data_IF_333282859339
#
_entry.id   IF_333282859339
#
_cell.length_a   1.000
_cell.length_b   1.000
_cell.length_c   1.000
_cell.angle_alpha   90.00
_cell.angle_beta   90.00
_cell.angle_gamma   90.00
#
_symmetry.space_group_name_H-M   'P 1'
#
loop_
_entity.id
_entity.type
_entity.pdbx_description
1 polymer ?
#
# COMPACT_ATOMS: atom_id res chain seq x y z
N UNK A 1 -5.58 18.33 48.63
CA UNK A 1 -4.39 19.20 47.87
C UNK A 1 -2.96 18.27 47.93
N UNK A 2 -2.85 17.71 47.17
CA UNK A 2 -1.04 16.84 46.72
C UNK A 2 -1.03 16.45 45.34
N UNK A 3 0.04 16.61 44.46
CA UNK A 3 0.22 16.52 43.06
C UNK A 3 -0.29 15.66 42.22
N UNK A 4 -0.82 16.45 40.90
CA UNK A 4 -1.66 15.39 40.28
C UNK A 4 -0.81 14.89 38.78
N UNK A 5 0.39 14.92 39.04
CA UNK A 5 0.83 14.79 38.06
C UNK A 5 2.15 13.58 38.22
N UNK A 6 1.78 12.82 37.94
CA UNK A 6 3.24 11.87 37.55
C UNK A 6 3.30 11.79 36.45
N UNK A 7 4.41 11.81 36.17
CA UNK A 7 5.92 12.04 34.44
C UNK A 7 6.20 10.59 35.16
N UNK A 8 5.60 9.51 33.91
CA UNK A 8 5.93 8.10 34.35
C UNK A 8 7.12 8.41 32.91
N UNK A 9 8.21 8.59 32.60
CA UNK A 9 9.48 8.65 31.40
C UNK A 9 9.79 6.84 31.45
N UNK A 10 9.54 5.61 31.96
CA UNK A 10 10.13 4.61 31.89
C UNK A 10 8.97 3.76 31.77
N UNK A 11 8.38 3.14 30.80
CA UNK A 11 7.81 1.88 30.45
C UNK A 11 8.17 1.48 29.23
N UNK A 12 9.19 0.36 29.22
CA UNK A 12 9.62 -0.10 27.72
C UNK A 12 8.17 -0.94 27.15
N UNK A 13 7.26 -1.17 27.31
CA UNK A 13 5.62 -1.93 26.71
C UNK A 13 5.20 -1.00 25.75
N UNK A 14 5.22 0.42 25.99
CA UNK A 14 4.28 0.88 24.96
C UNK A 14 5.40 1.65 23.79
N UNK A 15 4.92 1.98 23.26
CA UNK A 15 5.03 3.03 21.73
C UNK A 15 5.86 4.17 22.58
N UNK A 16 6.75 4.75 21.77
CA UNK A 16 7.54 6.52 21.94
C UNK A 16 6.01 7.36 21.60
N UNK A 17 5.97 8.42 22.77
CA UNK A 17 4.96 9.30 23.08
C UNK A 17 3.10 9.17 23.12
N UNK A 18 3.04 8.00 24.08
CA UNK A 18 1.70 8.06 24.47
C UNK A 18 1.16 8.64 25.88
N UNK A 19 0.19 9.41 26.17
CA UNK A 19 -0.31 10.47 27.50
C UNK A 19 -0.94 9.82 27.92
N UNK A 20 -0.82 8.92 28.62
CA UNK A 20 -2.18 8.07 29.57
C UNK A 20 -2.71 8.74 30.43
N UNK A 21 -4.18 8.81 30.43
CA UNK A 21 -5.50 9.74 31.22
C UNK A 21 -5.55 8.60 32.01
N UNK A 22 -5.17 8.38 33.50
CA UNK A 22 -5.97 7.32 33.86
C UNK A 22 -7.04 7.73 34.90
N UNK A 23 -8.06 7.00 33.98
CA UNK A 23 -9.45 7.33 34.25
C UNK A 23 -10.36 5.81 33.83
N UNK A 24 -10.28 4.75 34.68
CA UNK A 24 -11.47 3.73 34.83
C UNK A 24 -11.02 2.64 33.18
N UNK A 25 -11.12 3.15 32.23
CA UNK A 25 -10.68 2.25 31.22
C UNK A 25 -9.71 2.60 30.49
N UNK A 26 -8.66 1.30 30.40
CA UNK A 26 -7.60 1.78 29.46
C UNK A 26 -7.92 2.13 28.23
N UNK A 27 -7.44 4.01 27.74
CA UNK A 27 -7.93 4.28 26.69
C UNK A 27 -6.29 4.58 26.45
N UNK A 28 -5.59 4.32 25.16
CA UNK A 28 -4.19 5.20 25.17
C UNK A 28 -5.01 6.09 23.72
N UNK A 29 -4.62 7.40 24.08
CA UNK A 29 -4.62 8.32 22.98
C UNK A 29 -3.42 8.22 22.52
N UNK A 30 -3.63 8.26 20.91
CA UNK A 30 -2.72 8.74 19.86
C UNK A 30 -2.33 9.79 19.78
N UNK A 31 -1.24 10.18 20.11
CA UNK A 31 -1.21 11.69 20.14
C UNK A 31 -0.77 11.47 18.46
N UNK A 32 0.09 11.18 17.99
CA UNK A 32 -0.09 11.39 15.95
C UNK A 32 -1.46 11.40 15.82
N UNK A 33 -2.47 10.93 16.22
CA UNK A 33 -3.94 10.61 14.95
C UNK A 33 -4.90 12.02 15.96
N UNK A 34 -4.66 12.34 16.55
CA UNK A 34 -5.14 13.59 17.35
C UNK A 34 -4.21 14.31 16.67
N UNK A 35 -2.91 14.65 16.81
CA UNK A 35 -2.22 15.87 15.94
C UNK A 35 -2.61 15.79 14.10
N UNK A 36 -3.18 14.68 13.81
CA UNK A 36 -3.84 14.30 12.26
C UNK A 36 -4.62 14.64 11.95
N UNK A 37 -6.30 14.33 12.77
CA UNK A 37 -7.25 14.81 12.96
C UNK A 37 -7.59 16.22 12.98
N UNK A 38 -6.69 16.80 13.86
CA UNK A 38 -6.81 18.30 14.27
C UNK A 38 -6.03 19.11 12.68
N UNK A 39 -5.13 18.72 12.14
CA UNK A 39 -4.53 19.00 10.84
C UNK A 39 -4.93 19.15 10.11
N UNK A 40 -5.76 18.06 9.71
CA UNK A 40 -7.29 17.62 8.45
C UNK A 40 -8.40 19.06 8.66
N UNK A 41 -8.38 19.26 9.93
CA UNK A 41 -9.75 20.04 10.87
C UNK A 41 -9.15 21.45 10.54
N UNK A 42 -7.95 21.90 10.83
CA UNK A 42 -7.55 22.99 10.19
C UNK A 42 -7.59 23.10 8.65
N UNK A 43 -7.24 22.65 7.76
CA UNK A 43 -6.91 22.02 6.43
C UNK A 43 -8.22 22.73 5.96
N UNK A 44 -9.85 22.09 6.30
CA UNK A 44 -10.27 22.31 6.44
C UNK A 44 -11.56 23.59 6.48
N UNK A 45 -11.06 24.09 7.43
CA UNK A 45 -11.55 25.45 7.26
C UNK A 45 -10.55 26.94 6.97
N UNK A 46 -9.13 26.29 6.04
CA UNK A 46 -8.08 26.87 5.76
C UNK A 46 -7.40 28.00 6.56
N UNK A 47 -7.83 28.40 7.78
CA UNK A 47 -7.58 29.36 8.72
C UNK A 47 -6.70 28.95 10.13
N UNK A 48 -5.60 29.27 9.92
CA UNK A 48 -4.24 29.10 11.26
C UNK A 48 -4.94 30.19 12.42
N UNK A 49 -5.89 30.32 12.90
CA UNK A 49 -5.69 30.86 14.08
C UNK A 49 -6.09 29.81 15.14
N UNK A 50 -5.11 30.52 16.39
CA UNK A 50 -5.49 29.60 17.42
C UNK A 50 -6.33 28.82 18.17
N UNK A 51 -7.46 29.74 17.85
CA UNK A 51 -8.94 29.26 18.76
C UNK A 51 -9.12 28.05 17.37
N UNK A 52 -9.17 28.31 15.88
CA UNK A 52 -9.13 26.94 15.16
C UNK A 52 -8.93 25.54 15.65
N UNK A 53 -6.94 25.66 15.77
CA UNK A 53 -6.33 24.49 16.58
C UNK A 53 -6.70 24.15 17.57
N UNK A 54 -7.47 24.91 18.55
CA UNK A 54 -7.92 24.61 20.19
C UNK A 54 -8.75 24.00 19.83
N UNK A 55 -10.15 24.41 18.67
CA UNK A 55 -11.31 24.08 18.49
C UNK A 55 -11.06 22.83 17.96
N UNK A 56 -10.21 22.28 16.88
CA UNK A 56 -9.83 21.04 16.03
C UNK A 56 -9.05 19.96 17.43
N UNK A 57 -8.62 20.66 17.99
CA UNK A 57 -8.07 19.80 18.96
C UNK A 57 -9.18 18.91 20.16
N UNK A 58 -10.00 19.54 20.68
CA UNK A 58 -11.20 19.41 21.36
C UNK A 58 -12.00 18.59 20.16
N UNK A 59 -12.48 18.71 19.50
CA UNK A 59 -12.90 17.67 18.46
C UNK A 59 -12.38 16.25 18.09
N UNK A 60 -10.94 16.63 18.12
CA UNK A 60 -10.43 15.14 17.68
C UNK A 60 -10.33 14.54 18.74
N UNK A 61 -10.49 14.91 20.14
CA UNK A 61 -10.69 14.87 21.21
C UNK A 61 -12.15 13.60 21.38
N UNK A 62 -12.94 14.43 21.19
CA UNK A 62 -14.18 14.30 20.74
C UNK A 62 -14.78 12.96 19.98
N UNK A 63 -14.17 13.03 19.09
CA UNK A 63 -14.48 11.85 17.81
C UNK A 63 -13.36 10.93 18.45
N UNK A 64 -12.03 10.85 18.62
CA UNK A 64 -11.72 9.86 19.77
C UNK A 64 -12.14 8.94 20.70
N UNK A 65 -13.15 9.88 21.82
CA UNK A 65 -13.72 9.53 22.55
C UNK A 65 -15.46 9.08 22.45
N UNK A 66 -16.06 9.24 20.95
CA UNK A 66 -17.15 8.72 21.00
C UNK A 66 -16.72 7.76 19.67
N UNK A 67 -15.37 7.51 18.91
CA UNK A 67 -15.55 6.32 18.13
C UNK A 67 -14.12 5.88 18.26
N UNK A 68 -14.20 5.16 19.98
CA UNK A 68 -13.16 4.33 20.33
C UNK A 68 -12.64 2.92 19.32
N UNK A 69 -11.90 3.75 17.91
CA UNK A 69 -11.15 2.84 17.27
C UNK A 69 -10.12 1.57 18.19
N UNK A 70 -10.50 0.57 18.29
CA UNK A 70 -9.77 -0.77 18.40
C UNK A 70 -8.21 0.10 18.22
N UNK A 71 -7.32 -0.18 18.96
CA UNK A 71 -5.77 0.13 18.59
C UNK A 71 -5.71 -0.04 17.68
N UNK A 72 -5.07 0.04 16.07
CA UNK A 72 -4.80 0.03 15.38
C UNK A 72 -3.23 0.22 15.25
N UNK A 73 -2.82 -0.97 16.55
CA UNK A 73 -1.43 -1.24 16.04
C UNK A 73 -1.04 -1.14 14.58
N UNK A 74 -0.96 -0.25 13.88
CA UNK A 74 -0.29 -0.59 12.54
C UNK A 74 0.81 -0.62 12.12
N UNK A 75 1.70 -1.16 13.25
CA UNK A 75 3.51 -1.26 12.47
C UNK A 75 3.82 -0.26 11.65
N UNK A 76 3.37 0.70 11.63
CA UNK A 76 3.68 1.75 10.72
C UNK A 76 4.66 2.65 10.71
N UNK A 77 5.80 2.25 9.97
CA UNK A 77 7.03 2.55 10.12
C UNK A 77 7.58 3.88 9.07
N UNK A 78 6.25 5.20 9.04
CA UNK A 78 6.67 6.56 8.26
C UNK A 78 7.94 7.08 7.89
N UNK A 79 8.67 6.65 6.98
CA UNK A 79 9.72 6.27 6.03
C UNK A 79 9.16 7.92 4.85
N UNK A 80 9.66 9.36 5.86
CA UNK A 80 9.58 10.66 4.59
C UNK A 80 9.99 10.31 3.48
N UNK A 81 11.21 9.61 3.28
CA UNK A 81 11.93 9.39 1.84
C UNK A 81 11.09 8.41 1.12
N UNK A 82 10.88 7.63 1.54
CA UNK A 82 9.67 6.26 1.11
C UNK A 82 8.66 6.83 0.38
N UNK A 83 7.70 7.70 1.27
CA UNK A 83 6.75 8.52 0.87
C UNK A 83 6.56 9.51 -0.19
N UNK A 84 7.62 9.91 -0.60
CA UNK A 84 7.99 11.37 -1.23
C UNK A 84 8.29 10.45 -2.82
N UNK A 85 9.36 9.07 -2.33
CA UNK A 85 9.40 8.28 -3.55
C UNK A 85 8.29 7.79 -4.22
N UNK A 86 7.18 7.23 -3.64
CA UNK A 86 5.80 6.98 -4.07
C UNK A 86 5.07 7.80 -4.47
N UNK A 87 4.91 9.03 -3.98
CA UNK A 87 4.61 10.36 -4.24
C UNK A 87 4.62 10.40 -5.77
N UNK A 88 6.04 10.59 -6.21
CA UNK A 88 6.63 11.63 -6.79
C UNK A 88 6.79 9.91 -8.30
N UNK A 89 6.57 8.88 -7.93
CA UNK A 89 6.27 7.58 -8.57
C UNK A 89 5.15 7.59 -9.13
N UNK A 90 3.80 7.54 -8.05
CA UNK A 90 2.56 7.69 -8.48
C UNK A 90 2.48 9.14 -9.41
N UNK A 91 2.63 10.31 -9.20
CA UNK A 91 2.46 11.04 -10.36
C UNK A 91 3.23 11.18 -11.57
N UNK A 92 4.04 10.97 -11.51
CA UNK A 92 4.75 10.46 -12.71
C UNK A 92 4.27 9.81 -13.57
N UNK A 93 4.24 8.45 -13.17
CA UNK A 93 3.04 7.01 -13.69
C UNK A 93 1.67 8.19 -14.09
N UNK A 94 0.93 8.25 -13.40
CA UNK A 94 -0.35 9.02 -13.21
C UNK A 94 -0.39 10.01 -15.05
N UNK A 95 0.85 10.71 -14.81
CA UNK A 95 1.24 11.86 -15.75
C UNK A 95 1.31 10.68 -17.34
N UNK A 96 2.06 10.02 -17.33
CA UNK A 96 2.73 9.22 -18.64
C UNK A 96 1.36 8.49 -18.83
N UNK A 97 0.75 7.79 -18.22
CA UNK A 97 -0.55 6.80 -18.10
C UNK A 97 -1.47 8.01 -19.26
N UNK A 98 -1.77 8.96 -18.36
CA UNK A 98 -2.78 10.05 -19.28
C UNK A 98 -2.80 10.30 -20.70
N UNK A 99 -0.82 10.72 -21.04
CA UNK A 99 -0.77 11.00 -22.29
C UNK A 99 -0.90 9.45 -23.17
N UNK A 100 -0.44 8.49 -22.34
CA UNK A 100 -0.76 6.92 -23.63
C UNK A 100 -2.40 6.84 -23.41
N UNK A 101 -3.24 7.23 -22.78
CA UNK A 101 -4.50 6.44 -23.18
C UNK A 101 -4.97 7.87 -23.94
N UNK A 102 -4.54 9.38 -23.62
CA UNK A 102 -5.12 9.71 -24.84
C UNK A 102 -4.63 10.17 -26.11
N UNK A 103 -3.35 9.48 -26.31
CA UNK A 103 -2.97 9.33 -28.02
C UNK A 103 -3.91 7.78 -28.29
N UNK A 104 -4.05 6.82 -27.40
CA UNK A 104 -4.74 5.92 -27.58
C UNK A 104 -6.03 5.63 -28.12
N UNK A 105 -6.70 6.62 -27.44
CA UNK A 105 -8.35 7.70 -27.82
C UNK A 105 -8.21 7.98 -29.18
N UNK A 106 -7.03 8.68 -29.48
CA UNK A 106 -6.78 8.90 -31.00
C UNK A 106 -6.45 8.12 -32.33
N UNK A 107 -5.65 6.92 -31.92
CA UNK A 107 -5.37 6.09 -32.35
C UNK A 107 -6.88 5.05 -32.98
N UNK A 108 -7.85 5.02 -32.48
CA UNK A 108 -9.02 4.18 -32.53
C UNK A 108 -9.02 2.57 -32.86
N UNK A 109 -7.97 2.17 -31.90
CA UNK A 109 -7.54 0.77 -31.99
C UNK A 109 -8.47 -0.24 -30.94
N UNK A 110 -9.84 -1.21 -31.51
CA UNK A 110 -9.96 -1.78 -30.63
C UNK A 110 -8.92 -2.73 -29.88
N UNK A 111 -9.41 -2.67 -28.36
CA UNK A 111 -8.01 -3.57 -27.43
C UNK A 111 -9.50 -4.60 -26.81
N UNK A 112 -8.60 -5.81 -26.37
CA UNK A 112 -9.37 -6.83 -25.75
C UNK A 112 -8.67 -6.91 -24.00
N UNK A 113 -9.93 -6.30 -23.08
CA UNK A 113 -9.41 -6.62 -21.80
C UNK A 113 -8.86 -7.73 -21.54
N UNK A 114 -8.22 -7.93 -20.76
CA UNK A 114 -8.29 -9.13 -19.44
C UNK A 114 -7.97 -8.63 -18.38
N UNK A 115 -8.03 -9.84 -17.39
CA UNK A 115 -8.46 -9.89 -15.89
C UNK A 115 -6.57 -10.98 -15.74
N UNK A 116 -6.11 -10.38 -15.26
CA UNK A 116 -4.23 -10.81 -14.68
C UNK A 116 -4.16 -10.88 -13.29
N UNK A 117 -3.42 -12.00 -12.37
CA UNK A 117 -3.70 -12.31 -11.22
C UNK A 117 -2.07 -11.95 -11.16
N UNK A 118 -2.16 -10.94 -10.04
CA UNK A 118 -0.60 -10.67 -9.12
C UNK A 118 -0.25 -10.98 -8.19
N UNK A 119 0.23 -12.41 -7.61
CA UNK A 119 0.69 -12.68 -6.38
C UNK A 119 1.40 -11.32 -5.69
N UNK A 120 1.25 -11.14 -4.72
CA UNK A 120 2.15 -9.75 -4.02
C UNK A 120 3.16 -10.77 -3.06
N UNK A 121 4.31 -9.74 -2.20
CA UNK A 121 4.82 -10.49 -1.40
C UNK A 121 4.69 -9.97 0.09
N UNK A 122 3.85 -8.98 0.05
CA UNK A 122 3.54 -8.38 1.43
C UNK A 122 2.25 -9.09 1.68
N UNK A 123 2.32 -9.81 3.46
CA UNK A 123 1.05 -10.46 3.57
C UNK A 123 0.17 -9.71 5.03
N UNK A 124 0.63 -8.72 5.09
CA UNK A 124 -0.03 -7.36 5.81
C UNK A 124 -0.85 -7.16 5.29
N UNK A 125 -2.20 -6.85 6.15
CA UNK A 125 -3.11 -6.28 5.53
C UNK A 125 -3.28 -4.67 5.55
N UNK A 126 -2.66 -4.12 5.95
CA UNK A 126 -1.80 -2.74 5.45
C UNK A 126 -1.08 -2.67 4.61
N UNK A 127 -0.53 -3.49 4.24
CA UNK A 127 0.41 -3.07 3.02
C UNK A 127 -0.66 -3.83 2.12
N UNK A 128 -0.98 -4.46 2.01
CA UNK A 128 -2.15 -5.02 0.94
C UNK A 128 -3.35 -4.08 0.75
N UNK A 129 -3.71 -3.54 1.97
CA UNK A 129 -4.80 -2.19 1.31
C UNK A 129 -4.03 -1.09 0.61
N UNK A 130 -2.79 -0.55 1.46
CA UNK A 130 -2.21 0.57 1.18
C UNK A 130 -1.63 0.33 -0.71
N UNK A 131 -0.90 -0.58 -0.71
CA UNK A 131 -0.79 -1.66 -2.26
C UNK A 131 -1.77 -1.23 -3.65
N UNK A 132 -3.25 -1.94 -2.91
CA UNK A 132 -4.29 -2.13 -3.98
C UNK A 132 -4.68 -0.56 -4.08
N UNK A 133 -4.71 0.43 -3.06
CA UNK A 133 -4.99 2.05 -3.13
C UNK A 133 -4.01 2.93 -3.91
N UNK A 134 -2.53 2.70 -4.04
CA UNK A 134 -1.68 2.96 -4.54
C UNK A 134 -1.43 2.25 -6.51
N UNK A 135 -2.52 0.90 -6.80
CA UNK A 135 -1.97 0.70 -7.68
C UNK A 135 -3.63 1.07 -8.34
N UNK A 136 -4.70 1.27 -7.34
CA UNK A 136 -5.71 1.88 -8.06
C UNK A 136 -5.66 3.06 -8.77
N UNK A 137 -4.89 4.02 -8.14
CA UNK A 137 -4.50 5.48 -8.57
C UNK A 137 -3.64 5.62 -9.93
N UNK A 138 -2.76 4.18 -10.49
CA UNK A 138 -2.48 3.95 -11.30
C UNK A 138 -3.45 3.58 -12.59
N UNK A 139 -4.22 4.90 -13.90
CA UNK A 139 -4.61 4.92 -14.62
C UNK A 139 -4.61 3.50 -15.61
N UNK A 140 -3.57 2.68 -15.67
CA UNK A 140 -3.20 1.93 -16.54
C UNK A 140 -4.01 0.30 -16.13
N UNK A 141 -4.66 0.54 -15.22
CA UNK A 141 -5.87 -1.21 -15.12
C UNK A 141 -6.19 -0.82 -14.10
N UNK A 142 -7.61 -0.75 -13.88
CA UNK A 142 -8.52 -0.54 -12.57
C UNK A 142 -8.11 -1.96 -12.00
N UNK A 143 -8.11 -2.17 -10.29
CA UNK A 143 -8.10 -3.03 -10.00
C UNK A 143 -9.58 -3.69 -9.95
N UNK A 144 -9.57 -5.23 -10.03
CA UNK A 144 -10.90 -5.54 -9.92
C UNK A 144 -11.40 -6.16 -8.27
N UNK A 145 -10.48 -7.04 -7.69
CA UNK A 145 -10.51 -7.91 -6.61
C UNK A 145 -8.84 -7.58 -5.68
N UNK A 146 -9.29 -7.99 -4.60
CA UNK A 146 -7.92 -8.00 -3.58
C UNK A 146 -8.37 -9.47 -2.90
N UNK A 147 -7.46 -10.38 -3.24
CA UNK A 147 -7.77 -11.60 -2.29
C UNK A 147 -6.34 -11.54 -1.12
N UNK A 148 -6.93 -10.92 0.12
CA UNK A 148 -6.11 -11.57 1.68
C UNK A 148 -5.59 -12.83 1.43
N UNK A 149 -6.55 -13.82 1.67
CA UNK A 149 -6.11 -15.31 2.13
C UNK A 149 -4.32 -15.55 1.44
N UNK A 150 -4.69 -15.17 0.43
CA UNK A 150 -3.79 -15.89 -0.84
C UNK A 150 -2.31 -14.15 -1.16
N UNK A 151 -2.55 -13.27 -0.93
CA UNK A 151 -2.43 -12.15 -1.31
C UNK A 151 -2.26 -11.47 -2.46
N UNK A 152 -2.97 -12.03 -3.19
CA UNK A 152 -2.82 -12.08 -4.73
C UNK A 152 -3.97 -10.55 -5.29
N UNK A 153 -3.84 -9.31 -5.75
CA UNK A 153 -4.38 -8.48 -6.86
C UNK A 153 -4.88 -8.97 -8.29
N UNK A 154 -5.86 -9.36 -8.54
CA UNK A 154 -6.48 -8.86 -9.71
C UNK A 154 -6.59 -7.41 -10.58
N UNK A 155 -5.76 -7.53 -11.24
CA UNK A 155 -6.11 -6.12 -12.41
C UNK A 155 -6.94 -6.52 -13.51
N UNK A 156 -7.49 -5.33 -14.28
CA UNK A 156 -8.47 -5.60 -15.04
C UNK A 156 -7.38 -4.47 -16.18
N UNK A 157 -6.77 -5.05 -16.73
CA UNK A 157 -5.75 -4.68 -18.40
C UNK A 157 -6.29 -4.16 -19.21
N UNK A 158 -6.43 -3.12 -20.03
CA UNK A 158 -7.01 -2.74 -20.91
C UNK A 158 -6.69 -3.35 -22.60
N UNK A 159 -5.14 -3.61 -22.25
CA UNK A 159 -4.60 -3.96 -23.62
C UNK A 159 -4.20 -4.98 -23.34
N UNK A 160 -4.47 -6.57 -23.64
CA UNK A 160 -4.19 -7.89 -23.34
C UNK A 160 -3.82 -8.32 -24.43
N UNK A 161 -3.26 -7.69 -25.84
CA UNK A 161 -3.34 -8.22 -27.46
C UNK A 161 -1.72 -8.57 -27.37
N UNK A 162 -1.04 -8.21 -26.50
CA UNK A 162 0.51 -8.43 -26.17
C UNK A 162 0.74 -8.65 -25.36
N UNK A 163 1.60 -10.13 -24.55
CA UNK A 163 2.26 -10.59 -23.57
C UNK A 163 3.44 -9.77 -23.03
N UNK A 164 4.23 -8.86 -23.51
CA UNK A 164 4.69 -7.86 -23.06
C UNK A 164 4.23 -6.97 -22.65
N UNK A 165 3.10 -6.76 -22.41
CA UNK A 165 2.02 -5.47 -21.97
C UNK A 165 1.93 -6.04 -20.71
N UNK A 166 1.12 -7.50 -20.62
CA UNK A 166 1.12 -7.92 -19.00
C UNK A 166 2.00 -8.37 -18.65
N UNK A 167 3.35 -8.49 -18.91
CA UNK A 167 4.78 -8.55 -18.33
C UNK A 167 5.02 -7.40 -17.30
N UNK A 168 4.49 -6.09 -18.47
CA UNK A 168 5.06 -4.94 -17.89
C UNK A 168 3.57 -4.33 -17.03
N UNK A 169 2.33 -5.00 -16.81
CA UNK A 169 1.52 -4.58 -15.62
C UNK A 169 2.11 -5.28 -14.68
N UNK A 170 2.37 -6.45 -14.31
CA UNK A 170 3.02 -7.05 -13.45
C UNK A 170 4.22 -6.23 -12.91
N UNK A 171 5.28 -5.83 -13.43
CA UNK A 171 6.23 -5.15 -13.04
C UNK A 171 5.75 -3.83 -12.16
N UNK A 172 4.86 -2.87 -12.86
CA UNK A 172 4.81 -1.94 -11.98
C UNK A 172 3.76 -2.22 -10.95
N UNK A 173 3.13 -3.70 -10.78
CA UNK A 173 2.18 -3.55 -9.43
C UNK A 173 3.28 -4.62 -8.42
N UNK A 174 4.11 -5.06 -8.72
CA UNK A 174 5.67 -5.34 -7.79
C UNK A 174 5.89 -3.77 -7.71
N UNK A 175 6.78 -3.03 -8.21
CA UNK A 175 7.14 -2.03 -8.15
C UNK A 175 6.93 -0.87 -7.03
N UNK A 176 5.55 -0.91 -7.05
CA UNK A 176 4.21 0.20 -6.67
C UNK A 176 4.29 -0.78 -4.69
N UNK A 177 4.55 -2.20 -4.97
CA UNK A 177 4.59 -3.16 -3.77
C UNK A 177 6.05 -2.49 -3.28
N UNK A 178 6.61 -2.48 -3.68
CA UNK A 178 8.41 -1.70 -3.57
C UNK A 178 8.26 -1.14 -2.42
N UNK A 179 7.43 0.26 -3.88
CA UNK A 179 7.76 1.57 -3.15
C UNK A 179 6.73 2.04 -2.01
N UNK A 180 5.44 1.36 -1.62
CA UNK A 180 4.80 1.24 -0.30
C UNK A 180 5.14 0.80 0.87
N UNK A 181 5.92 -0.40 0.84
CA UNK A 181 6.35 -1.20 1.89
C UNK A 181 7.95 -0.45 1.99
N UNK A 182 8.95 0.18 1.10
CA UNK A 182 9.54 1.33 1.80
C UNK A 182 9.04 2.80 2.45
N UNK A 183 8.16 3.05 1.96
CA UNK A 183 6.83 4.16 2.68
C UNK A 183 6.81 4.11 4.32
N UNK A 184 6.23 2.78 4.06
CA UNK A 184 5.15 2.33 5.06
C UNK A 184 5.68 1.08 5.86
N UNK A 185 6.54 0.38 5.54
CA UNK A 185 6.41 -0.82 5.92
C UNK A 185 7.63 -1.16 7.02
N UNK A 186 7.56 -2.61 8.06
CA UNK A 186 8.57 -2.30 8.97
C UNK A 186 9.95 -3.32 8.47
N UNK A 187 10.97 -3.39 8.78
CA UNK A 187 11.96 -3.74 8.86
C UNK A 187 11.73 -5.30 7.93
N UNK A 188 11.12 -6.07 8.30
CA UNK A 188 11.22 -7.76 7.97
C UNK A 188 10.12 -7.51 6.65
N UNK A 189 9.54 -6.63 6.76
CA UNK A 189 8.20 -6.26 5.12
C UNK A 189 9.29 -5.87 4.38
N UNK A 190 9.91 -4.97 4.20
CA UNK A 190 10.82 -4.64 3.47
C UNK A 190 12.06 -5.64 2.85
N UNK A 191 12.57 -6.53 3.58
CA UNK A 191 13.16 -7.91 3.72
C UNK A 191 12.27 -8.73 2.66
N UNK A 192 11.16 -9.08 2.79
CA UNK A 192 10.16 -9.95 2.01
C UNK A 192 9.86 -9.48 0.77
N UNK A 193 9.84 -7.62 0.49
CA UNK A 193 10.24 -7.03 -0.52
C UNK A 193 11.29 -7.26 -1.60
N UNK A 194 12.40 -7.33 -0.79
CA UNK A 194 13.84 -7.46 -1.56
C UNK A 194 13.71 -9.21 -2.29
N UNK A 195 13.08 -9.81 -1.99
CA UNK A 195 13.17 -11.01 -2.71
C UNK A 195 13.17 -10.97 -4.12
N UNK A 196 12.90 -11.98 -4.78
CA UNK A 196 12.08 -12.13 -6.24
C UNK A 196 11.13 -12.39 -5.88
N UNK A 197 10.16 -12.27 -6.97
CA UNK A 197 8.51 -11.85 -7.76
C UNK A 197 8.19 -13.43 -7.20
N UNK A 198 7.25 -13.31 -6.49
CA UNK A 198 6.46 -15.11 -6.53
C UNK A 198 6.23 -15.17 -7.69
N UNK A 199 6.44 -16.81 -8.07
CA UNK A 199 6.16 -16.78 -9.13
C UNK A 199 4.23 -17.41 -9.52
N UNK A 200 4.58 -16.57 -10.81
CA UNK A 200 2.62 -16.83 -11.25
C UNK A 200 2.24 -17.69 -11.60
N UNK A 201 0.93 -18.80 -11.06
CA UNK A 201 0.69 -19.99 -11.14
C UNK A 201 0.50 -19.82 -12.59
N UNK A 202 0.99 -21.01 -13.72
CA UNK A 202 0.39 -21.02 -14.81
C UNK A 202 1.29 -20.52 -15.92
N UNK A 203 3.16 -20.14 -15.61
CA UNK A 203 3.91 -19.27 -16.78
C UNK A 203 4.64 -20.70 -17.06
N UNK A 204 4.63 -22.31 -16.44
CA UNK A 204 5.10 -23.16 -17.10
C UNK A 204 4.77 -24.18 -17.79
N UNK A 205 3.74 -23.87 -18.39
CA UNK A 205 2.90 -24.95 -19.49
C UNK A 205 3.48 -24.75 -21.32
N UNK A 206 4.61 -24.58 -21.33
CA UNK A 206 5.46 -24.40 -22.89
C UNK A 206 7.18 -24.41 -22.86
N UNK A 207 8.01 -25.40 -21.82
CA UNK A 207 9.19 -24.90 -22.27
C UNK A 207 9.78 -26.93 -21.48
N UNK A 208 8.86 -27.48 -21.75
CA UNK A 208 9.10 -28.92 -21.80
C UNK A 208 8.93 -29.91 -23.23
N UNK A 209 9.57 -28.95 -24.52
CA UNK A 209 9.75 -29.69 -25.70
C UNK A 209 11.03 -30.68 -25.09
N UNK A 210 9.96 -32.05 -25.20
CA UNK A 210 10.53 -32.96 -24.77
C UNK A 210 10.87 -33.41 -26.24
N UNK A 211 12.30 -33.03 -26.33
CA UNK A 211 13.28 -33.73 -27.78
C UNK A 211 13.70 -34.70 -27.26
N UNK A 212 12.46 -35.89 -27.33
CA UNK A 212 13.18 -37.57 -27.51
C UNK A 212 13.65 -37.65 -28.69
N UNK A 213 14.77 -37.37 -29.60
CA UNK A 213 15.16 -37.93 -30.63
C UNK A 213 16.37 -37.97 -30.59
N UNK A 214 17.30 -38.85 -30.17
CA UNK A 214 18.61 -39.11 -30.79
C UNK A 214 18.74 -40.71 -29.88
N UNK A 215 18.35 -41.48 -31.05
CA UNK A 215 19.65 -42.26 -32.53
C UNK A 215 20.41 -42.68 -31.28
N UNK A 216 20.79 -44.22 -31.78
CA UNK A 216 21.77 -45.55 -31.72
C UNK A 216 21.29 -46.39 -30.41
N UNK A 217 21.66 -47.46 -31.75
CA UNK A 217 22.55 -48.56 -31.64
C UNK A 217 22.14 -49.86 -32.65
N UNK A 218 23.02 -49.80 -33.69
CA UNK A 218 22.93 -50.49 -34.48
C UNK A 218 24.36 -50.91 -33.84
N UNK A 219 24.11 -52.20 -33.21
CA UNK A 219 25.49 -53.53 -33.82
C UNK A 219 25.45 -55.10 -33.43
N UNK A 220 25.88 -55.73 -34.38
CA UNK A 220 26.01 -57.14 -34.55
C UNK A 220 24.87 -58.12 -33.97
#
# INVERSE_FOLDING_TARGET
MRPLITLSYHNPDLPPFSIEFAGRRRRVLDLPLIAWLTLIWVLLWSTLTWANVVTGAVVAIAVCLAFPLPQVDLGLRLHPWGIIRLAAYLLYDMYTSGVKVTRQIFAGRPHRPAVIGVPLRCRSDLMLAATAVSVSNTPGGSVVEVRRATATLFLHVLDADNPAELETARRSVWKLEELTVRAFGTSDEIERVSEPPPRVPGSDTGSGSDSGSDTGEETS
#
